data_IF_165060791489
#
_entry.id   IF_165060791489
#
_cell.length_a   1.000
_cell.length_b   1.000
_cell.length_c   1.000
_cell.angle_alpha   90.00
_cell.angle_beta   90.00
_cell.angle_gamma   90.00
#
_symmetry.space_group_name_H-M   'P 1'
#
loop_
_entity.id
_entity.type
_entity.pdbx_description
1 polymer ?
#
# COMPACT_ATOMS: atom_id res chain seq x y z
N UNK A 1 21.90 -35.02 -5.79
CA UNK A 1 20.16 -34.36 -5.48
C UNK A 1 20.23 -33.15 -5.40
N UNK A 2 19.29 -32.73 -6.16
CA UNK A 2 18.89 -30.73 -6.02
C UNK A 2 19.00 -30.84 -4.82
N UNK A 3 19.71 -29.95 -4.19
CA UNK A 3 18.90 -29.40 -3.15
C UNK A 3 17.44 -28.53 -3.35
N UNK A 4 16.60 -28.68 -2.37
CA UNK A 4 14.97 -28.26 -3.45
C UNK A 4 14.71 -26.66 -2.63
N UNK A 5 15.13 -25.47 -3.31
CA UNK A 5 15.63 -24.39 -2.97
C UNK A 5 13.97 -23.53 -3.24
N UNK A 6 13.48 -23.08 -2.12
CA UNK A 6 12.55 -22.58 -1.90
C UNK A 6 12.25 -21.06 -2.13
N UNK A 7 10.72 -20.31 -2.68
CA UNK A 7 11.05 -18.63 -2.88
C UNK A 7 10.87 -18.18 -1.85
N UNK A 8 11.48 -17.21 -0.71
CA UNK A 8 11.35 -16.72 -0.04
C UNK A 8 11.69 -14.98 -0.12
N UNK A 9 10.74 -14.47 1.14
CA UNK A 9 10.46 -12.70 0.69
C UNK A 9 11.58 -12.43 2.08
N UNK A 10 12.03 -11.38 2.09
CA UNK A 10 12.72 -10.79 3.36
C UNK A 10 11.88 -9.41 3.00
N UNK A 11 11.42 -8.37 4.33
CA UNK A 11 11.49 -7.20 4.53
C UNK A 11 12.26 -6.17 5.30
N UNK A 12 12.56 -5.05 5.04
CA UNK A 12 13.53 -4.43 6.33
C UNK A 12 12.90 -2.91 6.04
N UNK A 13 12.24 -2.73 7.46
CA UNK A 13 11.88 -1.37 7.84
C UNK A 13 13.19 -0.30 7.94
N UNK A 14 12.95 0.98 7.22
CA UNK A 14 13.85 2.13 7.20
C UNK A 14 13.57 3.24 7.72
N UNK A 15 13.85 3.76 9.04
CA UNK A 15 13.45 5.09 9.24
C UNK A 15 14.33 6.33 7.69
N UNK A 16 13.86 7.29 7.23
CA UNK A 16 14.83 8.67 6.62
C UNK A 16 14.13 9.92 7.57
N UNK A 17 15.46 10.31 7.28
CA UNK A 17 16.05 11.78 8.09
C UNK A 17 15.10 12.85 7.17
N UNK A 18 15.15 12.18 5.72
CA UNK A 18 14.71 13.48 5.08
C UNK A 18 13.73 12.77 3.88
N UNK A 19 13.39 13.80 2.50
CA UNK A 19 12.65 12.37 1.33
C UNK A 19 13.65 11.92 0.52
N UNK A 20 15.33 12.57 0.54
CA UNK A 20 16.05 11.79 -0.24
C UNK A 20 16.93 10.61 0.49
N UNK A 21 16.62 10.99 1.71
CA UNK A 21 17.71 9.83 3.00
C UNK A 21 17.46 8.03 2.44
N UNK A 22 18.98 8.16 1.59
CA UNK A 22 18.70 6.56 1.58
C UNK A 22 20.56 6.12 2.57
N UNK A 23 20.68 6.61 3.38
CA UNK A 23 21.68 6.19 4.34
C UNK A 23 21.74 4.79 5.05
N UNK A 24 20.37 4.65 5.54
CA UNK A 24 19.94 3.39 5.80
C UNK A 24 19.80 2.50 4.95
N UNK A 25 19.48 2.41 3.97
CA UNK A 25 19.55 1.90 2.56
C UNK A 25 21.27 1.05 2.38
N UNK A 26 21.80 2.43 2.26
CA UNK A 26 23.26 2.26 1.92
C UNK A 26 24.04 1.25 3.02
N UNK A 27 23.85 1.31 4.47
CA UNK A 27 24.24 0.73 5.46
C UNK A 27 24.15 -0.65 5.42
N UNK A 28 22.95 -1.10 5.46
CA UNK A 28 21.81 -2.20 5.09
C UNK A 28 22.62 -3.17 3.65
N UNK A 29 22.78 -2.49 2.73
CA UNK A 29 23.72 -3.13 1.82
C UNK A 29 25.39 -3.49 1.83
N UNK A 30 25.96 -2.71 2.33
CA UNK A 30 27.27 -2.79 2.32
C UNK A 30 27.70 -3.36 4.00
N UNK A 31 26.79 -4.31 4.72
CA UNK A 31 26.34 -4.84 5.91
C UNK A 31 26.11 -6.12 5.01
N UNK A 32 26.24 -6.47 3.56
CA UNK A 32 25.33 -7.78 2.94
C UNK A 32 23.97 -7.70 3.75
N UNK A 33 23.24 -7.00 4.36
CA UNK A 33 21.67 -7.74 4.79
C UNK A 33 20.74 -7.59 3.65
N UNK A 34 21.00 -6.55 2.59
CA UNK A 34 20.02 -6.50 1.45
C UNK A 34 20.81 -6.60 -0.09
N UNK A 35 20.59 -7.32 -0.74
CA UNK A 35 21.10 -7.48 -2.33
C UNK A 35 20.18 -6.06 -2.87
N UNK A 36 20.70 -5.15 -3.86
CA UNK A 36 20.01 -4.05 -4.07
C UNK A 36 19.38 -4.95 -5.09
N UNK A 37 19.88 -5.69 -6.41
CA UNK A 37 19.34 -6.60 -7.01
C UNK A 37 17.91 -7.43 -6.71
N UNK A 38 17.99 -7.50 -5.61
CA UNK A 38 16.66 -8.84 -5.16
C UNK A 38 15.39 -7.93 -4.77
N UNK A 39 15.53 -7.04 -5.00
CA UNK A 39 14.37 -5.48 -4.15
C UNK A 39 13.31 -5.86 -5.29
N UNK A 40 12.47 -5.99 -5.21
CA UNK A 40 11.17 -6.30 -6.33
C UNK A 40 9.91 -4.96 -5.93
N UNK A 41 10.18 -4.10 -4.51
CA UNK A 41 8.97 -3.30 -4.11
C UNK A 41 9.25 -2.56 -3.03
N UNK A 42 9.01 -1.32 -3.16
CA UNK A 42 9.95 -0.21 -1.88
C UNK A 42 8.09 0.16 -1.73
N UNK A 43 8.09 0.31 -0.33
CA UNK A 43 6.65 1.54 0.23
C UNK A 43 7.17 2.34 1.35
N UNK A 44 6.72 3.48 1.37
CA UNK A 44 7.11 4.30 1.44
C UNK A 44 6.13 5.46 2.21
N UNK A 45 6.45 6.42 3.41
CA UNK A 45 5.96 7.24 3.83
C UNK A 45 6.91 8.59 4.12
N UNK A 46 6.69 9.78 3.41
CA UNK A 46 7.02 11.19 3.25
C UNK A 46 6.35 11.85 4.24
N UNK A 47 7.25 12.92 4.50
CA UNK A 47 6.70 14.00 5.28
C UNK A 47 5.83 14.71 4.10
N UNK A 48 4.98 15.80 4.80
CA UNK A 48 3.93 16.66 4.25
C UNK A 48 4.48 17.02 3.04
N UNK A 49 3.96 17.39 2.11
CA UNK A 49 4.15 17.49 0.61
C UNK A 49 3.61 19.31 0.69
N UNK A 50 4.19 20.43 -0.08
CA UNK A 50 3.91 22.20 0.04
C UNK A 50 3.60 21.61 -1.42
N UNK A 51 2.60 22.51 -2.22
CA UNK A 51 2.07 23.02 -3.72
C UNK A 51 4.02 23.13 -4.23
N UNK A 52 4.49 23.08 -3.88
CA UNK A 52 6.20 23.35 -4.48
C UNK A 52 7.23 22.36 -4.69
N UNK A 53 6.83 21.28 -2.98
CA UNK A 53 7.33 20.20 -2.53
C UNK A 53 6.67 18.89 -2.92
N UNK A 54 7.73 17.86 -3.88
CA UNK A 54 6.79 16.60 -3.69
C UNK A 54 7.60 15.62 -2.89
N UNK A 55 7.54 15.48 -1.59
CA UNK A 55 8.31 14.25 -0.89
C UNK A 55 8.41 13.27 -1.31
N UNK A 56 7.46 12.68 -2.51
CA UNK A 56 7.10 11.44 -2.70
C UNK A 56 8.17 11.35 -3.69
N UNK A 57 7.97 11.68 -4.69
CA UNK A 57 8.82 12.13 -6.40
C UNK A 57 10.33 12.00 -5.94
N UNK A 58 10.48 13.20 -4.81
CA UNK A 58 12.21 13.12 -4.44
C UNK A 58 12.59 11.85 -3.81
N UNK A 59 12.19 11.23 -3.05
CA UNK A 59 11.99 9.72 -2.35
C UNK A 59 12.22 8.65 -3.42
N UNK A 60 10.97 8.33 -4.00
CA UNK A 60 11.27 7.46 -5.47
C UNK A 60 12.25 7.75 -6.08
N UNK A 61 12.68 8.92 -6.45
CA UNK A 61 13.80 9.36 -7.44
C UNK A 61 15.20 8.68 -6.75
N UNK A 62 15.25 8.91 -5.20
CA UNK A 62 16.77 9.22 -4.77
C UNK A 62 16.73 7.44 -4.56
N UNK A 63 15.63 7.07 -3.98
CA UNK A 63 16.01 5.27 -4.04
C UNK A 63 16.08 4.93 -5.60
N UNK A 64 15.58 5.11 -6.74
CA UNK A 64 15.82 4.75 -7.99
C UNK A 64 17.05 4.94 -7.90
N UNK A 65 17.53 5.97 -8.23
CA UNK A 65 19.54 6.42 -7.90
C UNK A 65 19.91 5.31 -6.83
N UNK A 66 19.62 5.23 -5.97
CA UNK A 66 20.56 4.30 -5.31
C UNK A 66 20.79 2.81 -6.24
N UNK A 67 19.55 2.56 -6.10
CA UNK A 67 19.42 1.20 -6.93
C UNK A 67 20.48 1.22 -8.70
N UNK A 68 20.21 1.86 -8.99
CA UNK A 68 20.96 1.79 -10.11
C UNK A 68 22.83 2.06 -9.72
N UNK A 69 23.13 2.76 -8.76
CA UNK A 69 24.13 2.81 -8.57
C UNK A 69 24.86 1.50 -7.55
N UNK A 70 24.24 1.08 -7.02
CA UNK A 70 24.44 0.00 -5.95
C UNK A 70 24.16 -1.31 -6.92
N UNK A 71 23.58 -1.81 -7.64
CA UNK A 71 23.42 -2.74 -8.59
C UNK A 71 23.45 -2.79 -9.62
N UNK A 72 23.04 -4.10 -10.26
CA UNK A 72 23.59 -4.64 -11.33
C UNK A 72 22.23 -4.21 -12.62
N UNK A 73 21.11 -4.23 -12.29
CA UNK A 73 19.76 -3.98 -12.85
C UNK A 73 19.77 -2.85 -13.84
N UNK A 74 19.74 -2.99 -15.23
CA UNK A 74 19.28 -1.63 -16.22
C UNK A 74 18.07 -0.33 -15.41
N UNK A 75 18.28 0.21 -15.75
CA UNK A 75 17.55 1.64 -15.52
C UNK A 75 15.68 1.39 -15.68
N UNK A 76 15.73 0.51 -16.91
CA UNK A 76 14.13 0.16 -17.39
C UNK A 76 14.05 -1.08 -15.98
N UNK A 77 14.57 -1.66 -16.02
CA UNK A 77 13.93 -2.81 -14.49
C UNK A 77 14.02 -2.20 -13.25
N UNK A 78 14.74 -1.34 -13.36
CA UNK A 78 14.46 -0.63 -11.83
C UNK A 78 13.09 0.55 -11.70
N UNK A 79 13.16 1.25 -12.99
CA UNK A 79 11.92 1.53 -13.22
C UNK A 79 10.28 0.89 -13.50
N UNK A 80 10.66 0.10 -13.63
CA UNK A 80 9.38 -1.33 -13.23
C UNK A 80 9.19 -1.57 -12.09
N UNK A 81 9.91 -1.34 -10.93
CA UNK A 81 9.68 -1.81 -9.38
C UNK A 81 8.95 -0.79 -9.00
N UNK A 82 7.63 -0.96 -8.36
CA UNK A 82 7.10 -0.52 -7.52
C UNK A 82 7.08 0.52 -6.57
N UNK A 83 6.89 1.51 -6.69
CA UNK A 83 7.50 2.60 -5.62
C UNK A 83 6.65 3.23 -4.91
N UNK A 84 5.89 2.54 -3.93
CA UNK A 84 4.37 2.76 -3.24
C UNK A 84 4.83 4.13 -2.10
N UNK A 85 5.16 5.29 -2.27
CA UNK A 85 5.35 6.34 -1.63
C UNK A 85 4.04 7.52 -1.32
N UNK A 86 3.70 7.65 -0.12
CA UNK A 86 2.69 8.46 0.29
C UNK A 86 2.92 9.50 1.08
N UNK A 87 2.65 10.90 0.83
CA UNK A 87 2.97 11.78 1.67
C UNK A 87 2.23 12.20 2.87
N UNK A 88 2.54 12.81 3.64
CA UNK A 88 1.81 13.76 4.73
C UNK A 88 1.39 12.88 5.91
N UNK A 89 2.50 12.57 7.00
CA UNK A 89 2.97 12.44 7.89
C UNK A 89 3.39 13.73 8.71
N UNK A 90 2.62 13.77 9.97
CA UNK A 90 2.56 14.64 10.80
C UNK A 90 2.89 14.51 12.54
N UNK A 91 3.09 15.40 13.40
CA UNK A 91 3.25 15.43 14.23
C UNK A 91 4.35 14.10 14.84
N UNK A 92 3.55 13.12 15.48
CA UNK A 92 4.83 11.39 16.14
C UNK A 92 5.60 10.74 15.11
N UNK A 93 4.76 10.81 13.86
CA UNK A 93 5.27 9.79 12.97
C UNK A 93 6.08 10.12 12.06
N UNK A 94 7.43 8.96 12.00
CA UNK A 94 8.65 8.97 11.47
C UNK A 94 8.40 8.82 9.83
N UNK A 95 9.14 9.71 9.13
CA UNK A 95 9.18 9.33 7.39
C UNK A 95 9.82 7.70 7.58
N UNK A 96 9.65 6.82 6.63
CA UNK A 96 10.19 5.55 6.51
C UNK A 96 9.92 5.26 4.65
N UNK A 97 11.01 3.77 4.72
CA UNK A 97 10.73 2.68 3.42
C UNK A 97 10.55 2.11 4.11
N UNK A 98 9.86 0.43 3.38
CA UNK A 98 9.96 -0.71 3.82
C UNK A 98 10.45 -1.29 1.95
N UNK A 99 11.70 -2.09 2.57
CA UNK A 99 12.16 -2.48 0.84
C UNK A 99 12.29 -3.89 1.40
N UNK A 100 11.85 -4.60 0.29
CA UNK A 100 10.95 -6.08 -0.06
C UNK A 100 11.92 -6.71 -1.06
N UNK A 101 12.45 -7.61 -0.80
CA UNK A 101 13.59 -8.64 -1.57
C UNK A 101 13.04 -9.90 -1.87
N UNK A 102 12.95 -10.65 -2.79
CA UNK A 102 12.96 -12.16 -3.24
C UNK A 102 13.84 -12.48 -3.66
N UNK A 103 14.26 -13.95 -3.15
CA UNK A 103 15.43 -14.42 -3.06
C UNK A 103 14.99 -15.81 -3.07
N UNK A 104 15.82 -17.09 -3.24
CA UNK A 104 15.58 -18.05 -3.15
C UNK A 104 16.77 -18.75 -1.84
N UNK A 105 16.10 -19.27 -1.16
CA UNK A 105 16.23 -19.44 0.56
C UNK A 105 16.88 -21.24 0.44
N UNK A 106 18.03 -20.98 0.80
CA UNK A 106 18.75 -22.93 1.16
C UNK A 106 17.78 -23.86 2.03
N UNK A 107 16.81 -23.33 3.04
CA UNK A 107 15.93 -23.40 3.58
C UNK A 107 14.68 -24.01 2.91
N UNK A 108 14.18 -25.21 3.33
CA UNK A 108 13.14 -25.68 3.03
C UNK A 108 11.49 -25.32 3.37
N UNK A 109 10.23 -24.67 3.09
CA UNK A 109 9.22 -24.75 3.49
C UNK A 109 8.50 -25.38 5.09
N UNK A 110 8.33 -24.78 5.69
CA UNK A 110 7.80 -25.58 6.83
C UNK A 110 6.60 -26.09 6.76
N UNK A 111 5.28 -25.98 5.65
CA UNK A 111 4.37 -25.99 5.30
C UNK A 111 3.46 -24.86 6.23
N UNK A 112 3.93 -23.95 7.03
CA UNK A 112 3.24 -23.01 8.04
C UNK A 112 2.58 -21.85 7.46
N UNK A 113 3.02 -21.88 6.03
CA UNK A 113 2.88 -20.55 5.40
C UNK A 113 3.56 -19.01 5.71
N UNK A 114 4.74 -18.60 4.28
CA UNK A 114 5.05 -17.43 4.67
C UNK A 114 4.70 -16.93 3.38
N UNK A 115 5.10 -14.95 3.72
CA UNK A 115 5.05 -14.25 3.09
C UNK A 115 5.33 -14.35 1.98
N UNK A 116 4.39 -14.40 0.56
CA UNK A 116 4.71 -14.26 -0.72
C UNK A 116 4.15 -13.00 -0.86
N UNK A 117 4.95 -12.22 -2.15
CA UNK A 117 4.94 -11.36 -2.69
C UNK A 117 4.69 -11.01 -4.37
N UNK A 118 4.02 -10.10 -4.79
CA UNK A 118 4.06 -10.11 -6.15
C UNK A 118 3.27 -8.93 -6.64
N UNK A 119 4.04 -8.22 -8.00
CA UNK A 119 3.93 -7.40 -8.24
C UNK A 119 3.38 -6.91 -9.56
N UNK A 120 2.76 -5.91 -9.82
CA UNK A 120 2.08 -5.38 -11.01
C UNK A 120 1.74 -4.25 -11.11
N UNK A 121 1.88 -3.72 -12.58
CA UNK A 121 1.68 -2.38 -13.01
C UNK A 121 0.05 -2.90 -14.39
N UNK A 122 -0.56 -2.14 -14.60
CA UNK A 122 -1.59 -1.77 -15.24
C UNK A 122 -0.99 -1.18 -16.07
N UNK A 123 -2.21 -1.73 -17.71
CA UNK A 123 -2.11 -0.57 -18.76
C UNK A 123 -2.28 0.60 -18.33
N UNK A 124 -1.34 1.73 -19.31
CA UNK A 124 -1.57 3.58 -18.49
C UNK A 124 -2.90 3.76 -18.79
N UNK A 125 -3.46 4.77 -17.60
CA UNK A 125 -5.10 4.58 -17.70
C UNK A 125 -4.94 5.45 -18.71
N UNK A 126 -6.56 5.74 -19.38
CA UNK A 126 -6.61 6.99 -20.32
C UNK A 126 -7.63 7.56 -19.62
N UNK A 127 -7.14 8.60 -19.91
CA UNK A 127 -8.43 10.34 -19.58
C UNK A 127 -10.04 9.78 -19.32
N UNK A 128 -10.50 8.93 -21.12
CA UNK A 128 -11.71 8.55 -21.00
C UNK A 128 -12.27 7.34 -20.20
N UNK A 129 -11.30 6.99 -19.71
CA UNK A 129 -11.74 5.42 -18.82
C UNK A 129 -12.57 6.56 -17.27
N UNK A 130 -11.98 7.91 -16.82
CA UNK A 130 -12.23 7.95 -15.89
C UNK A 130 -13.41 8.12 -15.24
N UNK A 131 -13.71 7.67 -14.04
CA UNK A 131 -14.61 7.27 -13.72
C UNK A 131 -15.38 6.33 -14.19
N UNK A 132 -15.40 5.18 -15.08
CA UNK A 132 -15.74 4.28 -15.82
C UNK A 132 -15.41 2.50 -15.37
N UNK A 133 -15.72 1.70 -15.92
CA UNK A 133 -16.09 0.21 -15.49
C UNK A 133 -14.71 -0.09 -15.96
N UNK A 134 -13.81 0.47 -17.12
CA UNK A 134 -12.58 0.12 -17.67
C UNK A 134 -11.13 0.31 -16.51
N UNK A 135 -11.59 1.32 -15.35
CA UNK A 135 -10.54 1.57 -14.55
C UNK A 135 -10.68 0.10 -13.46
N UNK A 136 -11.44 0.01 -13.02
CA UNK A 136 -11.82 -0.89 -11.92
C UNK A 136 -11.62 -2.31 -12.69
N UNK A 137 -11.86 -2.54 -13.82
CA UNK A 137 -11.37 -4.23 -14.61
C UNK A 137 -9.71 -3.97 -15.11
N UNK A 138 -9.24 -2.72 -15.20
CA UNK A 138 -8.00 -3.14 -15.67
C UNK A 138 -7.20 -3.16 -14.19
N UNK A 139 -7.67 -2.31 -13.03
CA UNK A 139 -7.12 -2.61 -11.55
C UNK A 139 -7.22 -4.06 -11.28
N UNK A 140 -8.82 -4.76 -11.67
CA UNK A 140 -8.92 -6.25 -11.19
C UNK A 140 -7.29 -6.70 -12.18
N UNK A 141 -7.63 -6.98 -13.52
CA UNK A 141 -6.45 -7.50 -13.83
C UNK A 141 -5.19 -7.47 -13.55
N UNK A 142 -4.55 -6.30 -12.80
CA UNK A 142 -3.57 -5.74 -12.33
C UNK A 142 -3.13 -6.47 -11.08
N UNK A 143 -4.26 -6.82 -9.90
CA UNK A 143 -4.51 -7.83 -9.26
C UNK A 143 -4.09 -9.11 -9.07
N UNK A 144 -4.83 -9.43 -10.52
CA UNK A 144 -4.67 -11.26 -10.68
C UNK A 144 -3.54 -10.92 -11.25
N UNK A 145 -2.64 -9.94 -12.22
CA UNK A 145 -1.04 -10.30 -12.45
C UNK A 145 -0.38 -10.33 -11.08
N UNK A 146 -0.78 -9.16 -10.25
CA UNK A 146 0.67 -9.45 -9.00
C UNK A 146 -0.14 -10.75 -8.32
N UNK A 147 -1.38 -11.69 -8.23
CA UNK A 147 -1.94 -12.56 -7.45
C UNK A 147 -0.56 -13.73 -8.35
N UNK A 148 -0.35 -13.92 -9.51
CA UNK A 148 0.31 -14.62 -11.02
C UNK A 148 1.96 -14.51 -9.92
N UNK A 149 2.36 -13.22 -10.04
CA UNK A 149 3.49 -13.00 -9.96
C UNK A 149 4.36 -13.44 -8.00
N UNK A 150 3.18 -13.58 -7.44
CA UNK A 150 3.06 -14.15 -6.28
C UNK A 150 3.10 -15.91 -6.12
N UNK A 151 2.49 -16.18 -7.30
CA UNK A 151 2.28 -17.49 -7.74
C UNK A 151 1.05 -18.13 -6.48
N UNK A 152 0.10 -17.08 -6.00
CA UNK A 152 -0.93 -17.58 -5.24
C UNK A 152 -2.05 -17.34 -6.16
N UNK A 153 -3.53 -17.75 -5.81
CA UNK A 153 -4.62 -17.20 -6.37
C UNK A 153 -5.03 -15.93 -5.95
N UNK A 154 -5.84 -15.29 -6.97
CA UNK A 154 -6.26 -13.79 -6.53
C UNK A 154 -7.24 -13.79 -5.35
N UNK A 155 -8.16 -15.03 -5.01
CA UNK A 155 -8.39 -14.88 -3.67
C UNK A 155 -7.59 -15.29 -2.22
N UNK A 156 -6.33 -15.98 -2.58
CA UNK A 156 -5.80 -15.99 -1.30
C UNK A 156 -4.49 -14.77 -1.37
N UNK A 157 -4.73 -13.46 -1.72
CA UNK A 157 -4.73 -12.47 -1.25
C UNK A 157 -5.01 -12.09 -0.05
N UNK A 158 -4.16 -11.66 0.48
CA UNK A 158 -4.65 -11.24 2.52
C UNK A 158 -4.87 -9.73 2.24
N UNK A 159 -3.96 -9.31 1.27
CA UNK A 159 -3.71 -7.30 1.68
C UNK A 159 -3.11 -7.28 0.28
N UNK A 160 -3.39 -5.91 -0.23
CA UNK A 160 -3.22 -5.38 -1.32
C UNK A 160 -2.38 -3.67 -1.24
N UNK A 161 -1.47 -3.07 -0.85
CA UNK A 161 -0.76 -2.27 -1.41
C UNK A 161 -0.47 -1.38 -2.62
N UNK A 162 -0.90 -0.30 -2.67
CA UNK A 162 -0.56 0.57 -4.05
C UNK A 162 -0.48 1.75 -4.07
N UNK A 163 -0.54 2.26 -5.47
CA UNK A 163 -0.72 3.64 -6.17
C UNK A 163 -1.34 3.48 -6.92
N UNK A 164 -3.08 4.07 -7.05
CA UNK A 164 -3.73 3.92 -8.20
C UNK A 164 -3.33 5.44 -8.84
N UNK A 165 -2.75 5.73 -9.90
CA UNK A 165 -2.59 7.09 -10.86
C UNK A 165 -3.85 7.26 -11.56
N UNK A 166 -4.11 8.43 -11.66
CA UNK A 166 -4.97 9.16 -12.65
C UNK A 166 -4.53 9.84 -13.65
N UNK A 167 -4.95 10.20 -14.85
CA UNK A 167 -4.33 11.07 -15.35
C UNK A 167 -4.23 12.54 -15.18
N UNK A 168 -3.83 14.06 -15.61
CA UNK A 168 -3.91 15.01 -15.10
C UNK A 168 -5.31 15.47 -15.70
N UNK A 169 -6.12 16.37 -14.76
CA UNK A 169 -7.38 16.94 -14.63
C UNK A 169 -7.75 17.46 -16.14
N UNK A 170 -6.41 18.46 -16.83
CA UNK A 170 -6.64 18.90 -17.32
C UNK A 170 -6.78 17.95 -19.00
N UNK A 171 -6.22 16.85 -18.97
CA UNK A 171 -6.36 15.58 -19.67
C UNK A 171 -7.34 15.38 -19.52
N UNK A 172 -8.03 15.39 -18.14
CA UNK A 172 -9.75 14.41 -18.15
C UNK A 172 -10.93 15.73 -18.81
N UNK A 173 -10.60 16.92 -18.74
CA UNK A 173 -11.24 17.54 -19.00
C UNK A 173 -11.51 17.90 -20.73
N UNK A 174 -10.07 17.55 -21.28
CA UNK A 174 -10.03 17.93 -22.83
C UNK A 174 -10.69 17.20 -23.74
N UNK A 175 -10.82 15.09 -22.54
CA UNK A 175 -11.32 14.02 -23.25
C UNK A 175 -12.96 13.91 -22.88
N UNK A 176 -13.07 14.84 -22.23
CA UNK A 176 -14.60 15.17 -22.22
C UNK A 176 -15.32 15.62 -22.87
N UNK A 177 -14.78 16.41 -23.77
CA UNK A 177 -15.51 17.23 -25.11
C UNK A 177 -15.85 16.26 -25.81
N UNK A 178 -15.34 14.82 -25.94
CA UNK A 178 -15.64 14.03 -27.06
C UNK A 178 -15.93 12.08 -26.46
N UNK A 179 -16.51 12.19 -25.10
CA UNK A 179 -15.87 11.23 -23.74
C UNK A 179 -16.86 11.25 -23.13
N UNK A 180 -17.93 10.40 -22.27
CA UNK A 180 -19.30 10.61 -21.67
C UNK A 180 -18.27 10.02 -20.50
N UNK A 181 -17.51 11.24 -19.61
CA UNK A 181 -17.21 11.11 -18.63
C UNK A 181 -17.52 12.00 -17.77
N UNK A 182 -18.07 11.32 -16.08
CA UNK A 182 -18.44 12.15 -15.18
C UNK A 182 -17.89 13.56 -14.41
N UNK A 183 -18.35 14.65 -14.23
CA UNK A 183 -17.25 15.92 -14.44
C UNK A 183 -17.01 15.19 -12.93
N UNK A 184 -15.38 16.22 -13.23
CA UNK A 184 -14.95 15.74 -12.25
C UNK A 184 -13.51 17.23 -11.51
N UNK A 185 -13.07 17.09 -10.27
CA UNK A 185 -12.45 18.00 -10.19
C UNK A 185 -11.49 17.86 -9.25
N UNK A 186 -10.45 18.06 -8.57
CA UNK A 186 -9.18 17.39 -7.41
C UNK A 186 -10.01 17.05 -6.44
N UNK A 187 -11.54 17.14 -5.72
CA UNK A 187 -11.93 16.45 -4.72
C UNK A 187 -12.63 15.02 -5.30
N UNK A 188 -13.12 14.91 -6.13
CA UNK A 188 -14.05 13.93 -6.96
C UNK A 188 -13.12 12.61 -7.59
N UNK A 189 -11.97 13.28 -8.32
CA UNK A 189 -11.06 12.35 -9.11
C UNK A 189 -10.32 11.52 -8.35
N UNK A 190 -9.98 12.07 -7.01
CA UNK A 190 -9.23 11.11 -6.08
C UNK A 190 -10.17 10.33 -5.78
N UNK A 191 -11.09 10.47 -5.23
CA UNK A 191 -12.42 9.45 -4.82
C UNK A 191 -12.82 8.59 -5.64
N UNK A 192 -13.37 8.90 -6.90
CA UNK A 192 -13.30 7.88 -8.28
C UNK A 192 -12.13 7.27 -8.16
N UNK A 193 -11.22 7.48 -7.87
CA UNK A 193 -9.78 7.20 -8.51
C UNK A 193 -9.19 5.74 -7.29
N UNK A 194 -9.75 6.37 -6.03
CA UNK A 194 -9.78 5.55 -4.56
C UNK A 194 -10.72 4.41 -4.82
N UNK A 195 -12.11 4.60 -4.74
CA UNK A 195 -13.13 3.74 -5.14
C UNK A 195 -12.70 3.16 -6.15
N UNK A 196 -12.44 3.35 -7.45
CA UNK A 196 -11.95 2.80 -8.63
C UNK A 196 -11.10 1.63 -8.19
N UNK A 197 -10.02 1.65 -7.24
CA UNK A 197 -9.33 0.94 -7.13
C UNK A 197 -9.60 -0.22 -5.55
N UNK A 198 -10.21 0.26 -4.21
CA UNK A 198 -10.94 -0.84 -3.76
C UNK A 198 -11.51 -1.71 -4.38
N UNK A 199 -12.67 -1.48 -5.67
CA UNK A 199 -14.02 -2.14 -6.23
C UNK A 199 -13.14 -3.04 -6.85
N UNK A 200 -11.63 -2.83 -8.14
CA UNK A 200 -11.04 -3.29 -8.92
C UNK A 200 -10.37 -4.67 -8.26
N UNK A 201 -9.47 -4.31 -6.66
CA UNK A 201 -9.58 -5.15 -5.58
C UNK A 201 -10.47 -6.19 -5.20
N UNK A 202 -11.46 -5.74 -5.08
CA UNK A 202 -12.71 -6.67 -4.73
C UNK A 202 -13.42 -7.40 -5.66
N UNK A 203 -13.33 -7.04 -7.01
CA UNK A 203 -13.45 -7.75 -8.56
C UNK A 203 -12.88 -9.14 -8.09
N UNK A 204 -11.24 -8.78 -7.68
CA UNK A 204 -10.41 -9.75 -7.92
C UNK A 204 -9.97 -10.63 -6.97
N UNK A 205 -10.29 -10.20 -5.92
CA UNK A 205 -10.66 -11.00 -4.57
C UNK A 205 -11.69 -11.53 -4.20
N UNK A 206 -12.58 -11.47 -4.46
CA UNK A 206 -14.04 -11.31 -3.58
C UNK A 206 -14.73 -11.98 -4.79
N UNK A 207 -14.82 -11.70 -5.93
CA UNK A 207 -15.22 -12.10 -6.76
C UNK A 207 -17.14 -10.93 -7.13
N UNK A 208 -16.87 -9.89 -6.67
CA UNK A 208 -17.53 -8.91 -6.70
C UNK A 208 -17.99 -8.34 -8.38
N UNK A 209 -19.12 -8.90 -8.84
CA UNK A 209 -19.93 -8.51 -10.46
C UNK A 209 -20.26 -7.15 -10.54
N UNK A 210 -19.71 -6.46 -11.31
CA UNK A 210 -19.46 -5.10 -11.84
C UNK A 210 -21.25 -4.76 -13.23
N UNK A 211 -22.06 -4.48 -12.49
CA UNK A 211 -22.84 -4.26 -13.17
C UNK A 211 -22.84 -2.57 -14.09
N UNK A 212 -22.80 -1.67 -13.17
CA UNK A 212 -23.16 -0.31 -13.28
C UNK A 212 -22.17 0.35 -12.60
N UNK A 213 -21.24 1.85 -13.38
CA UNK A 213 -20.54 2.28 -13.03
C UNK A 213 -20.72 3.36 -11.85
N UNK A 214 -21.86 3.55 -11.28
CA UNK A 214 -22.30 4.26 -10.33
C UNK A 214 -21.87 3.53 -9.07
N UNK A 215 -21.86 2.35 -9.00
CA UNK A 215 -20.84 1.61 -7.93
C UNK A 215 -20.02 1.97 -7.40
N UNK A 216 -19.04 3.04 -8.66
CA UNK A 216 -18.03 3.62 -7.92
C UNK A 216 -18.26 5.06 -7.06
N UNK A 217 -17.51 5.37 -5.61
CA UNK A 217 -18.08 6.07 -4.72
C UNK A 217 -19.08 5.43 -3.52
N UNK A 218 -19.74 4.50 -4.30
CA UNK A 218 -20.70 4.07 -3.38
C UNK A 218 -20.29 2.92 -2.09
N UNK A 219 -20.59 3.99 -1.02
CA UNK A 219 -19.85 3.23 0.32
C UNK A 219 -20.61 2.24 1.32
N UNK A 220 -21.29 1.59 0.71
CA UNK A 220 -22.16 0.06 0.97
C UNK A 220 -20.73 -1.10 0.30
N UNK A 221 -20.59 -0.34 -0.37
CA UNK A 221 -19.72 -1.53 -1.22
C UNK A 221 -18.10 -1.25 -1.09
N UNK A 222 -17.39 -2.25 -0.24
CA UNK A 222 -16.03 -1.56 -0.51
C UNK A 222 -15.16 -3.27 0.13
N UNK A 223 -13.77 -3.13 -0.10
CA UNK A 223 -12.78 -4.33 0.07
C UNK A 223 -12.17 -4.39 1.36
N UNK A 224 -12.17 -4.86 2.71
CA UNK A 224 -11.56 -5.00 3.86
C UNK A 224 -9.89 -5.39 3.52
N UNK A 225 -9.13 -5.36 1.98
CA UNK A 225 -7.71 -6.09 1.67
C UNK A 225 -6.84 -4.64 1.41
N UNK A 226 -7.63 -3.79 1.45
CA UNK A 226 -6.55 -2.94 0.27
C UNK A 226 -5.85 -1.62 1.21
N UNK A 227 -5.22 -1.21 0.62
CA UNK A 227 -4.34 0.12 1.33
C UNK A 227 -4.00 0.99 0.12
N UNK A 228 -4.74 1.18 -1.16
CA UNK A 228 -4.16 2.56 -2.31
C UNK A 228 -4.48 3.48 -2.55
N UNK A 229 -3.23 4.45 -2.32
CA UNK A 229 -3.27 5.91 -2.46
C UNK A 229 -3.44 6.08 -3.84
N UNK A 230 -4.98 6.93 -4.02
CA UNK A 230 -4.81 7.79 -5.42
C UNK A 230 -4.09 9.12 -5.87
N UNK A 231 -3.71 9.20 -6.52
CA UNK A 231 -3.03 10.58 -7.04
C UNK A 231 -2.78 10.47 -8.62
N UNK A 232 -2.60 11.80 -8.94
CA UNK A 232 -2.57 12.66 -10.57
C UNK A 232 -0.56 11.95 -10.42
N UNK A 233 -0.71 11.67 -12.52
CA UNK A 233 0.24 10.81 -12.51
C UNK A 233 1.52 11.88 -12.04
N UNK A 234 2.72 11.09 -11.13
CA UNK A 234 3.79 12.15 -10.78
C UNK A 234 4.88 11.11 -12.37
N UNK A 235 5.55 12.22 -12.98
CA UNK A 235 6.69 11.73 -13.74
C UNK A 235 7.69 11.23 -13.30
N UNK A 236 7.60 10.43 -13.15
CA UNK A 236 8.70 8.95 -12.03
C UNK A 236 8.71 7.71 -12.31
N UNK A 237 9.57 7.06 -12.36
CA UNK A 237 9.14 5.45 -12.52
C UNK A 237 8.00 4.77 -13.27
N UNK A 238 8.10 4.28 -14.84
CA UNK A 238 7.45 4.35 -15.93
C UNK A 238 7.03 5.48 -16.79
N UNK A 239 6.36 5.19 -17.77
CA UNK A 239 5.97 5.84 -19.13
C UNK A 239 4.32 6.20 -18.95
N UNK A 240 3.86 6.18 -17.95
CA UNK A 240 2.55 6.91 -17.94
C UNK A 240 1.69 6.46 -16.24
N UNK A 241 0.72 6.65 -16.35
CA UNK A 241 -0.63 6.63 -15.32
C UNK A 241 -1.01 5.79 -15.25
N UNK A 242 0.21 4.59 -14.49
CA UNK A 242 0.37 2.87 -14.42
C UNK A 242 -0.60 2.99 -13.16
N UNK A 243 -1.43 2.14 -11.99
CA UNK A 243 -1.70 1.72 -11.18
C UNK A 243 -0.50 0.73 -10.99
N UNK A 244 0.26 0.66 -9.36
CA UNK A 244 1.07 -0.21 -9.28
C UNK A 244 0.89 -0.69 -7.67
N UNK A 245 0.81 -1.87 -8.06
CA UNK A 245 0.39 -2.91 -6.85
C UNK A 245 0.77 -3.65 -6.44
N UNK A 246 1.13 -3.91 -5.18
CA UNK A 246 1.60 -5.15 -4.18
C UNK A 246 0.78 -5.66 -3.84
N UNK A 247 0.74 -7.32 -4.17
CA UNK A 247 -0.35 -8.14 -3.69
C UNK A 247 0.54 -9.32 -2.45
N UNK A 248 -0.40 -9.38 -0.95
CA UNK A 248 0.63 -10.20 -0.28
C UNK A 248 -0.34 -10.65 -0.12
N UNK A 249 0.19 -12.19 0.30
CA UNK A 249 -0.26 -13.20 0.70
C UNK A 249 0.75 -14.38 1.68
N UNK A 250 -0.07 -15.24 1.87
CA UNK A 250 0.95 -16.50 2.74
C UNK A 250 0.87 -18.00 1.88
N UNK A 251 2.00 -18.44 1.90
CA UNK A 251 2.01 -19.41 1.05
C UNK A 251 2.84 -21.16 1.38
N UNK A 252 2.58 -21.88 1.25
CA UNK A 252 2.90 -23.11 2.73
C UNK A 252 4.02 -23.42 1.68
N UNK A 253 4.03 -23.13 0.75
CA UNK A 253 5.76 -23.75 -0.59
C UNK A 253 6.59 -22.53 0.19
N UNK A 254 6.29 -21.61 0.45
CA UNK A 254 7.18 -20.45 0.56
C UNK A 254 8.02 -20.69 1.99
N UNK A 255 10.03 -19.96 1.65
CA UNK A 255 10.47 -20.40 2.68
C UNK A 255 10.69 -19.08 3.43
N UNK A 256 11.39 -18.68 4.26
CA UNK A 256 11.48 -17.35 5.17
C UNK A 256 10.39 -17.22 6.39
N UNK A 257 10.67 -16.17 6.72
CA UNK A 257 10.26 -16.03 8.58
C UNK A 257 9.07 -15.10 8.31
N UNK A 258 8.60 -14.43 7.77
CA UNK A 258 7.82 -12.92 7.42
C UNK A 258 6.29 -14.18 7.28
N UNK A 259 4.91 -13.20 7.93
CA UNK A 259 3.98 -13.59 7.63
C UNK A 259 2.67 -12.17 7.36
N UNK A 260 1.98 -12.31 6.57
CA UNK A 260 1.16 -11.44 6.39
C UNK A 260 -0.30 -11.67 7.05
N UNK A 261 -0.84 -10.42 8.34
CA UNK A 261 -2.39 -10.10 8.13
C UNK A 261 -2.87 -8.90 7.78
N UNK A 262 -4.11 -9.34 8.32
CA UNK A 262 -5.01 -7.91 7.83
C UNK A 262 -6.36 -7.34 9.16
N UNK A 263 -6.58 -6.84 9.38
CA UNK A 263 -7.77 -6.42 9.82
C UNK A 263 -8.92 -5.29 8.99
N UNK A 264 -10.16 -4.97 9.48
CA UNK A 264 -10.72 -3.61 9.30
C UNK A 264 -10.97 -3.17 10.34
N UNK A 265 -10.92 -2.18 10.18
CA UNK A 265 -10.96 -0.46 11.23
C UNK A 265 -12.42 0.12 11.04
N UNK A 266 -13.44 -0.16 12.07
CA UNK A 266 -14.92 -0.04 11.73
C UNK A 266 -15.59 1.45 11.92
N UNK A 267 -14.58 2.10 12.36
CA UNK A 267 -14.38 3.62 12.58
C UNK A 267 -12.32 4.22 13.14
N UNK A 268 -12.63 5.24 12.97
CA UNK A 268 -11.40 6.02 13.45
C UNK A 268 -10.54 6.06 15.18
N UNK A 269 -11.81 5.36 15.97
CA UNK A 269 -11.46 5.10 17.33
C UNK A 269 -10.96 3.51 17.17
N UNK A 270 -11.64 3.10 16.51
CA UNK A 270 -11.08 1.16 16.52
C UNK A 270 -9.47 0.57 16.72
N UNK A 271 -9.00 0.82 17.84
CA UNK A 271 -7.56 0.56 17.81
C UNK A 271 -7.47 -0.72 18.00
N UNK A 272 -8.44 -1.55 18.33
CA UNK A 272 -8.31 -3.12 18.76
C UNK A 272 -8.42 -3.77 17.05
N UNK A 273 -8.70 -2.92 16.26
CA UNK A 273 -7.84 -3.95 14.91
C UNK A 273 -6.64 -4.13 14.54
N UNK A 274 -5.91 -3.16 15.25
CA UNK A 274 -4.53 -3.71 15.19
C UNK A 274 -4.36 -5.15 15.74
N UNK A 275 -4.39 -5.51 17.24
CA UNK A 275 -4.07 -6.95 17.23
C UNK A 275 -4.82 -8.02 17.05
N UNK A 276 -6.11 -7.36 16.49
CA UNK A 276 -6.77 -8.14 15.39
C UNK A 276 -5.76 -8.42 13.66
N UNK A 277 -5.53 -7.69 13.57
CA UNK A 277 -4.51 -7.79 12.28
C UNK A 277 -3.02 -8.59 12.58
N UNK A 278 -2.43 -8.33 13.94
CA UNK A 278 -1.33 -8.80 14.42
C UNK A 278 -1.94 -10.40 14.59
N UNK A 279 -2.76 -10.52 15.02
CA UNK A 279 -3.22 -12.18 15.26
C UNK A 279 -3.15 -12.99 14.23
N UNK A 280 -3.97 -12.32 13.21
CA UNK A 280 -4.26 -12.73 12.09
C UNK A 280 -3.19 -13.33 11.01
N UNK A 281 -2.06 -12.45 11.64
CA UNK A 281 -0.41 -12.61 10.69
C UNK A 281 0.22 -13.41 11.09
N UNK A 282 -0.27 -13.98 12.58
CA UNK A 282 -0.22 -15.06 13.75
C UNK A 282 0.99 -14.44 14.68
N UNK A 283 0.97 -13.40 14.79
CA UNK A 283 2.04 -12.56 16.10
C UNK A 283 0.35 -12.76 17.13
N UNK A 284 1.15 -13.84 18.01
CA UNK A 284 0.07 -13.56 19.43
C UNK A 284 0.18 -12.19 20.36
N UNK A 285 -0.63 -11.80 20.46
CA UNK A 285 -0.57 -9.98 20.85
C UNK A 285 -1.93 -9.86 22.25
N UNK A 286 -1.86 -9.67 23.61
CA UNK A 286 -2.01 -9.13 24.39
C UNK A 286 -3.80 -7.75 23.61
N UNK A 287 -4.42 -7.16 24.94
CA UNK A 287 -5.26 -6.27 25.04
C UNK A 287 -4.72 -4.88 25.46
N UNK A 288 -3.46 -4.56 25.22
CA UNK A 288 -2.53 -3.34 25.58
C UNK A 288 -1.50 -3.31 24.58
N UNK A 289 -0.73 -2.26 24.83
CA UNK A 289 0.33 -1.87 24.09
C UNK A 289 2.03 -2.97 24.13
N UNK A 290 2.61 -3.09 22.99
CA UNK A 290 2.98 -4.61 22.75
C UNK A 290 3.93 -3.92 23.25
N UNK A 291 4.78 -5.33 23.57
CA UNK A 291 6.13 -5.66 24.37
C UNK A 291 7.31 -5.54 23.24
N UNK A 292 8.33 -5.08 24.09
CA UNK A 292 9.28 -5.19 23.30
C UNK A 292 9.75 -6.02 22.17
N UNK A 293 9.56 -7.14 22.63
CA UNK A 293 9.77 -8.58 21.98
C UNK A 293 8.68 -8.29 21.03
N UNK A 294 7.25 -8.39 20.83
CA UNK A 294 6.30 -7.93 19.84
C UNK A 294 6.74 -6.70 19.31
N UNK A 295 7.05 -5.71 19.33
CA UNK A 295 7.66 -5.06 18.47
C UNK A 295 8.83 -5.23 17.52
N UNK A 296 9.62 -5.73 18.00
CA UNK A 296 10.69 -6.40 17.64
C UNK A 296 9.97 -7.26 16.30
N UNK A 297 9.12 -7.48 16.46
CA UNK A 297 8.51 -8.74 15.33
C UNK A 297 7.57 -8.42 14.20
N UNK A 298 7.29 -6.71 14.49
CA UNK A 298 6.46 -5.82 13.93
C UNK A 298 7.65 -4.96 12.45
N UNK A 299 7.08 -6.03 11.16
CA UNK A 299 7.95 -5.65 10.56
C UNK A 299 7.51 -4.32 9.43
N UNK A 300 6.04 -4.10 8.84
CA UNK A 300 5.38 -3.09 8.81
C UNK A 300 3.42 -3.20 9.08
N UNK A 301 3.10 -1.57 8.87
CA UNK A 301 1.89 -1.05 9.43
C UNK A 301 1.27 -0.78 8.16
N UNK A 302 0.42 -1.01 7.86
CA UNK A 302 -0.46 -0.23 6.46
C UNK A 302 -1.27 -0.37 6.96
N UNK A 303 -2.20 1.33 7.05
CA UNK A 303 -3.08 1.90 7.57
C UNK A 303 -3.35 2.52 6.17
N UNK A 304 -5.22 2.52 5.97
CA UNK A 304 -5.92 3.03 4.77
C UNK A 304 -7.01 3.38 5.91
N UNK A 305 -7.57 4.89 6.06
CA UNK A 305 -8.80 5.15 6.71
C UNK A 305 -9.25 6.35 5.79
N UNK A 306 -10.63 6.77 6.05
CA UNK A 306 -11.14 7.80 5.72
C UNK A 306 -11.89 8.17 7.40
N UNK A 307 -12.19 9.81 6.84
CA UNK A 307 -12.91 10.06 8.02
C UNK A 307 -14.66 10.14 8.37
N UNK A 308 -15.88 10.34 8.79
CA UNK A 308 -16.98 9.78 9.02
C UNK A 308 -17.91 10.52 7.69
N UNK A 309 -18.50 9.93 6.39
CA UNK A 309 -19.07 10.85 5.55
C UNK A 309 -20.01 11.93 6.13
N UNK A 310 -20.45 11.87 7.21
CA UNK A 310 -21.12 13.18 7.73
C UNK A 310 -20.67 13.83 9.18
N UNK A 311 -19.07 13.67 8.73
CA UNK A 311 -17.94 14.50 9.96
C UNK A 311 -18.54 14.23 11.13
N UNK A 312 -19.28 12.95 11.64
CA UNK A 312 -19.54 12.30 13.00
C UNK A 312 -18.80 11.07 13.36
N UNK A 313 -18.40 10.90 14.50
CA UNK A 313 -17.51 9.30 14.83
C UNK A 313 -18.32 9.00 15.84
N UNK A 314 -18.93 8.43 16.56
CA UNK A 314 -19.35 7.73 17.56
C UNK A 314 -20.78 8.63 18.19
N UNK A 315 -20.90 9.35 17.08
CA UNK A 315 -22.65 10.69 17.79
C UNK A 315 -21.46 11.36 17.75
N UNK A 316 -20.70 11.70 17.67
CA UNK A 316 -20.35 13.42 18.04
C UNK A 316 -19.65 14.22 16.81
N UNK A 317 -19.79 15.21 16.41
CA UNK A 317 -19.53 16.01 15.32
C UNK A 317 -17.65 16.17 15.64
N UNK A 318 -17.12 16.28 14.16
CA UNK A 318 -15.87 16.64 14.12
C UNK A 318 -15.80 17.24 13.62
N UNK A 319 -14.04 18.25 13.63
CA UNK A 319 -13.99 19.64 13.23
C UNK A 319 -12.26 19.26 12.85
N UNK A 320 -12.28 19.29 11.56
CA UNK A 320 -11.02 19.10 10.64
C UNK A 320 -10.80 19.98 9.71
N UNK A 321 -9.71 20.51 9.63
CA UNK A 321 -8.90 22.18 9.17
C UNK A 321 -8.37 21.41 8.02
N UNK A 322 -8.00 20.05 7.90
CA UNK A 322 -7.02 19.25 6.42
C UNK A 322 -7.35 17.99 6.57
N UNK A 323 -8.78 17.07 6.02
CA UNK A 323 -9.25 16.51 6.32
C UNK A 323 -8.47 15.10 5.82
N UNK A 324 -7.41 15.48 5.03
CA UNK A 324 -5.91 14.10 4.75
C UNK A 324 -5.30 14.25 5.43
N UNK A 325 -4.36 15.12 6.49
CA UNK A 325 -4.00 15.26 7.41
C UNK A 325 -3.73 14.69 9.04
N UNK A 326 -5.02 15.55 9.12
CA UNK A 326 -5.64 15.72 10.25
C UNK A 326 -5.91 14.18 11.19
N UNK A 327 -6.97 13.72 10.33
CA UNK A 327 -7.03 11.95 10.52
C UNK A 327 -6.00 10.69 10.23
N UNK A 328 -4.48 11.44 9.22
CA UNK A 328 -3.38 10.38 9.53
C UNK A 328 -2.81 10.75 10.91
N UNK A 329 -2.34 12.18 11.78
CA UNK A 329 -2.02 12.28 12.67
C UNK A 329 -2.69 11.65 13.82
N UNK A 330 -4.07 11.77 14.11
CA UNK A 330 -4.79 11.43 15.13
C UNK A 330 -4.87 9.95 14.65
N UNK A 331 -5.21 8.89 14.35
CA UNK A 331 -5.27 7.87 13.84
C UNK A 331 -3.69 7.23 13.60
N UNK A 332 -2.83 7.15 13.57
CA UNK A 332 -1.44 7.76 13.17
C UNK A 332 -0.82 7.39 15.05
N UNK A 333 -1.24 8.73 15.83
CA UNK A 333 -0.94 8.71 16.58
C UNK A 333 -1.80 7.40 18.36
N UNK A 334 -2.91 7.79 17.82
CA UNK A 334 -3.39 6.22 18.27
C UNK A 334 -2.87 4.95 18.49
N UNK A 335 -2.53 4.02 16.90
CA UNK A 335 -2.29 3.30 16.38
C UNK A 335 -0.38 3.40 16.89
N UNK A 336 0.36 4.38 17.12
CA UNK A 336 1.50 4.40 17.69
C UNK A 336 2.03 4.58 19.34
N UNK A 337 0.91 5.12 19.89
CA UNK A 337 0.56 4.39 21.39
C UNK A 337 0.35 2.86 21.75
N UNK A 338 0.08 1.97 20.80
CA UNK A 338 -0.09 0.73 21.05
C UNK A 338 0.82 -0.13 20.36
N UNK A 339 1.66 0.13 19.68
CA UNK A 339 2.52 -0.61 18.65
C UNK A 339 3.80 0.18 19.20
N UNK A 340 3.28 1.68 19.97
CA UNK A 340 4.73 1.93 21.10
C UNK A 340 6.36 1.99 19.78
N UNK A 341 5.80 2.17 18.42
CA UNK A 341 6.36 2.79 17.66
C UNK A 341 5.98 3.65 16.43
N UNK A 342 6.76 4.93 15.48
CA UNK A 342 6.20 5.51 15.13
C UNK A 342 6.58 5.29 13.77
N UNK A 343 7.05 4.30 12.93
CA UNK A 343 7.15 4.07 12.08
C UNK A 343 5.53 3.32 11.28
N UNK A 344 4.90 3.91 10.72
CA UNK A 344 3.55 3.22 10.14
C UNK A 344 3.76 4.03 9.02
N UNK A 345 3.01 3.16 8.02
CA UNK A 345 2.46 3.50 6.77
C UNK A 345 1.10 4.10 6.66
N UNK A 346 0.39 5.02 6.80
CA UNK A 346 -0.72 5.38 6.91
C UNK A 346 -1.46 6.63 5.48
N UNK A 347 -2.35 6.33 4.85
CA UNK A 347 -2.69 6.74 3.65
C UNK A 347 -4.63 7.51 4.21
N UNK A 348 -4.97 8.43 3.33
CA UNK A 348 -6.39 8.79 3.93
C UNK A 348 -6.73 8.50 2.70
N UNK A 349 -8.58 8.76 3.00
CA UNK A 349 -9.46 8.98 1.61
C UNK A 349 -9.71 7.39 1.16
N UNK A 350 -10.00 6.36 2.51
CA UNK A 350 -10.45 5.20 1.81
C UNK A 350 -11.51 5.11 1.58
N UNK A 351 -12.33 5.84 0.34
CA UNK A 351 -13.09 5.22 -0.61
C UNK A 351 -13.27 4.09 -0.88
N UNK A 352 -14.32 2.93 -0.50
CA UNK A 352 -14.89 2.04 -0.93
C UNK A 352 -12.76 0.62 -0.62
N UNK A 353 -12.69 1.06 0.48
CA UNK A 353 -11.10 0.41 1.17
C UNK A 353 -11.38 0.64 2.63
N UNK A 354 -12.38 -0.63 3.15
CA UNK A 354 -12.68 -0.81 4.69
C UNK A 354 -14.22 0.19 4.78
N UNK A 355 -14.96 0.14 6.07
CA UNK A 355 -16.30 0.49 5.99
C UNK A 355 -16.13 2.34 5.71
N UNK A 356 -17.50 2.66 6.02
CA UNK A 356 -17.62 4.05 5.88
C UNK A 356 -16.77 4.92 7.01
N UNK A 357 -16.15 5.61 6.90
CA UNK A 357 -15.62 6.45 8.39
C UNK A 357 -14.53 5.31 9.08
N UNK A 358 -14.27 4.34 8.41
CA UNK A 358 -12.84 3.70 9.31
C UNK A 358 -12.24 3.36 8.26
N UNK A 359 -11.89 1.80 7.75
CA UNK A 359 -10.91 1.94 7.13
C UNK A 359 -10.02 0.25 6.94
N UNK A 360 -8.53 -0.11 6.62
CA UNK A 360 -8.44 -1.44 6.57
C UNK A 360 -6.90 -1.03 7.08
N UNK A 361 -6.75 -2.19 7.93
CA UNK A 361 -5.00 -2.48 8.64
C UNK A 361 -4.39 -3.79 7.61
N UNK A 362 -3.15 -3.38 7.21
CA UNK A 362 -2.87 -4.67 6.82
C UNK A 362 -0.86 -4.94 7.69
N UNK A 363 -0.68 -5.70 7.88
CA UNK A 363 0.34 -5.55 8.53
C UNK A 363 1.33 -6.86 8.42
N UNK A 364 2.69 -6.62 8.29
CA UNK A 364 3.33 -8.23 8.12
C UNK A 364 4.46 -8.03 9.62
N UNK A 365 4.38 -9.35 9.82
CA UNK A 365 5.51 -10.00 10.94
C UNK A 365 6.11 -10.65 11.17
N UNK A 366 7.43 -10.76 11.81
CA UNK A 366 8.45 -11.93 11.95
C UNK A 366 7.29 -13.47 12.65
N UNK A 367 7.54 -14.78 12.31
CA UNK A 367 7.10 -15.69 12.87
C UNK A 367 7.83 -16.68 13.27
N UNK A 368 9.44 -16.17 12.62
CA UNK A 368 10.42 -17.24 12.75
C UNK A 368 11.32 -16.76 14.06
#
# INVERSE_FOLDING_TARGET
MSEETSLAVDAVRIPMEHPRDTAGLAELVSEGRIDPDKIIAVTGKTISSTSVENSRVDADRAVRAFLVEQGSRSAREIDAIPMIFTAGIAGLLTPQIVVFSRYRADSTADGSGRLAIGTARSAIMRPEWTGGLQVVRAIADTVRGAARDAGIRPSEIEYVVGKAYHPVLEEIQRARERHDIPAVDDATVFRTTSGSAGLGIAVATEGLELSDPAVIGDLDVWTGRSAVSANAWEPVGGDGPHTQLIAFGNRADAAGRLRVGHAVMADLLDVHALPRALRSAGLDVGDGPLTEDQQRRVVSVYAKISGAPRGRLRGRRQVTENPGYDAKTAVGGMLAGWLQDTLIWISASAVQQGPPGGGTLGVIVDVG
#
